data_IF_583243374916
#
_entry.id   IF_583243374916
#
_cell.length_a   1.000
_cell.length_b   1.000
_cell.length_c   1.000
_cell.angle_alpha   90.00
_cell.angle_beta   90.00
_cell.angle_gamma   90.00
#
_symmetry.space_group_name_H-M   'P 1'
#
loop_
_entity.id
_entity.type
_entity.pdbx_description
1 polymer ?
#
# COMPACT_ATOMS: atom_id res chain seq x y z
N UNK A 1 -1.90 -12.41 35.53
CA UNK A 1 -0.51 -11.96 34.74
C UNK A 1 -1.15 -11.12 33.43
N UNK A 2 -1.03 -9.72 32.74
CA UNK A 2 -1.53 -9.44 31.46
C UNK A 2 -0.97 -10.66 30.20
N UNK A 3 -1.21 -10.97 29.56
CA UNK A 3 -1.28 -11.74 28.43
C UNK A 3 -0.55 -10.33 27.35
N UNK A 4 0.47 -11.04 27.05
CA UNK A 4 1.02 -10.50 25.16
C UNK A 4 0.23 -10.48 24.37
N UNK A 5 -0.25 -9.45 23.70
CA UNK A 5 -0.89 -9.67 22.46
C UNK A 5 0.08 -9.57 21.46
N UNK A 6 1.08 -10.05 20.07
CA UNK A 6 1.57 -9.60 19.11
C UNK A 6 0.49 -9.03 18.13
N UNK A 7 1.15 -7.74 17.87
CA UNK A 7 0.61 -7.33 16.52
C UNK A 7 1.66 -7.29 14.75
N UNK A 8 1.31 -6.89 14.52
CA UNK A 8 1.63 -7.77 12.66
C UNK A 8 3.23 -7.31 12.96
N UNK A 9 3.63 -6.65 12.92
CA UNK A 9 4.93 -6.34 12.86
C UNK A 9 5.77 -7.62 13.48
N UNK A 10 5.36 -7.63 14.68
CA UNK A 10 6.01 -8.65 15.50
C UNK A 10 5.79 -10.00 15.08
N UNK A 11 4.32 -10.31 14.55
CA UNK A 11 4.36 -11.71 14.17
C UNK A 11 5.08 -11.91 12.93
N UNK A 12 5.42 -10.64 12.05
CA UNK A 12 6.38 -10.98 10.90
C UNK A 12 7.99 -11.53 11.20
N UNK A 13 8.42 -10.26 12.08
CA UNK A 13 9.94 -10.79 13.06
C UNK A 13 9.82 -12.17 13.60
N UNK A 14 8.97 -12.78 14.05
CA UNK A 14 8.82 -13.84 14.29
C UNK A 14 8.70 -14.75 13.10
N UNK A 15 8.32 -14.32 12.06
CA UNK A 15 8.71 -15.50 11.07
C UNK A 15 9.79 -15.22 10.27
N UNK A 16 10.88 -14.18 10.39
CA UNK A 16 11.94 -14.36 10.00
C UNK A 16 12.74 -15.37 11.16
N UNK A 17 12.53 -15.32 12.70
CA UNK A 17 13.15 -16.11 13.26
C UNK A 17 12.82 -17.96 12.91
N UNK A 18 11.78 -18.18 12.86
CA UNK A 18 11.64 -19.53 12.08
C UNK A 18 12.00 -19.68 10.71
N UNK A 19 12.14 -18.73 9.48
CA UNK A 19 12.66 -18.80 8.64
C UNK A 19 14.18 -19.47 8.94
N UNK A 20 14.96 -18.95 9.48
CA UNK A 20 16.38 -18.46 9.74
C UNK A 20 16.63 -19.92 10.76
N UNK A 21 15.74 -20.67 11.65
CA UNK A 21 15.71 -21.95 11.77
C UNK A 21 15.30 -23.08 10.89
N UNK A 22 15.19 -22.69 9.64
CA UNK A 22 14.55 -23.61 8.41
C UNK A 22 13.53 -24.77 8.97
N UNK A 23 12.40 -23.57 9.66
CA UNK A 23 11.23 -24.19 10.49
C UNK A 23 10.09 -23.42 9.90
N UNK A 24 10.08 -23.18 8.76
CA UNK A 24 8.73 -22.42 8.27
C UNK A 24 7.75 -23.32 7.86
N UNK A 25 7.98 -24.32 7.71
CA UNK A 25 6.33 -25.25 7.62
C UNK A 25 5.85 -25.38 8.69
N UNK A 26 6.76 -25.41 10.45
CA UNK A 26 5.93 -25.42 11.20
C UNK A 26 5.62 -23.93 11.93
N UNK A 27 6.37 -23.27 11.34
CA UNK A 27 6.16 -21.39 11.84
C UNK A 27 4.46 -21.20 11.89
N UNK A 28 3.68 -21.85 10.93
CA UNK A 28 2.12 -21.44 10.86
C UNK A 28 1.54 -22.13 12.01
N UNK A 29 1.77 -23.22 12.89
CA UNK A 29 1.26 -24.21 13.41
C UNK A 29 1.45 -23.68 14.88
N UNK A 30 2.60 -23.05 15.31
CA UNK A 30 3.00 -22.84 16.39
C UNK A 30 2.74 -21.26 16.58
N UNK A 31 2.75 -20.16 15.57
CA UNK A 31 1.80 -18.95 15.77
C UNK A 31 0.55 -19.19 16.48
N UNK A 32 -0.11 -20.04 15.53
CA UNK A 32 -1.69 -19.75 15.62
C UNK A 32 -2.01 -20.65 16.97
N UNK A 33 -1.10 -21.89 17.72
CA UNK A 33 -0.66 -22.28 19.32
C UNK A 33 -0.93 -20.94 20.33
N UNK A 34 0.07 -20.55 19.99
CA UNK A 34 0.55 -19.27 21.08
C UNK A 34 -0.37 -18.40 21.01
N UNK A 35 -0.37 -17.38 19.73
CA UNK A 35 -0.92 -16.39 19.81
C UNK A 35 -2.57 -16.58 19.29
N UNK A 36 -3.50 -17.68 19.13
CA UNK A 36 -4.59 -18.07 18.68
C UNK A 36 -5.16 -16.87 17.01
N UNK A 37 -4.53 -16.96 16.17
CA UNK A 37 -4.14 -15.43 14.85
C UNK A 37 -4.56 -16.32 14.53
N UNK A 38 -5.73 -16.58 13.68
CA UNK A 38 -6.90 -17.58 12.55
C UNK A 38 -6.11 -16.74 11.39
N UNK A 39 -5.82 -15.22 11.45
CA UNK A 39 -5.68 -14.78 10.50
C UNK A 39 -3.75 -14.72 9.68
N UNK A 40 -2.90 -15.51 10.43
CA UNK A 40 -1.70 -15.82 9.67
C UNK A 40 -1.30 -17.15 8.05
N UNK A 41 -2.76 -17.33 7.99
CA UNK A 41 -2.52 -18.38 7.02
C UNK A 41 -1.75 -18.44 5.64
N UNK A 42 -2.47 -17.32 5.37
CA UNK A 42 -2.64 -17.04 3.31
C UNK A 42 -1.64 -16.28 3.24
N UNK A 43 -1.06 -15.23 4.40
CA UNK A 43 0.27 -14.10 4.27
C UNK A 43 1.37 -14.75 4.25
N UNK A 44 1.45 -15.55 5.55
CA UNK A 44 2.99 -16.07 5.90
C UNK A 44 3.55 -17.13 4.23
N UNK A 45 2.96 -17.47 3.84
CA UNK A 45 4.06 -18.59 2.49
C UNK A 45 4.15 -17.17 1.75
N UNK A 46 3.52 -16.04 1.82
CA UNK A 46 4.49 -14.58 1.18
C UNK A 46 5.73 -14.23 1.83
N UNK A 47 5.14 -14.04 2.77
CA UNK A 47 6.30 -13.80 3.85
C UNK A 47 7.93 -14.77 3.51
N UNK A 48 7.44 -15.76 3.66
CA UNK A 48 8.46 -16.88 3.48
C UNK A 48 8.80 -16.83 1.83
N UNK A 49 8.44 -16.27 1.05
CA UNK A 49 8.59 -16.43 -0.68
C UNK A 49 9.62 -15.23 -0.40
N UNK A 50 9.38 -13.83 0.49
CA UNK A 50 9.97 -12.51 0.40
C UNK A 50 11.47 -12.52 1.15
N UNK A 51 11.76 -13.18 1.93
CA UNK A 51 12.49 -13.92 2.68
C UNK A 51 13.90 -15.25 2.00
N UNK A 52 13.09 -15.72 1.36
CA UNK A 52 13.94 -16.42 -0.02
C UNK A 52 14.29 -15.37 -0.93
N UNK A 53 14.13 -14.47 -1.15
CA UNK A 53 14.59 -13.46 -2.03
C UNK A 53 15.25 -12.41 -1.39
N UNK A 54 15.93 -12.51 -0.35
CA UNK A 54 16.48 -11.47 0.80
C UNK A 54 15.78 -10.52 1.00
N UNK A 55 14.59 -10.28 0.97
CA UNK A 55 13.95 -9.27 1.50
C UNK A 55 13.51 -9.46 2.81
N UNK A 56 13.87 -8.65 3.43
CA UNK A 56 13.62 -8.97 5.40
C UNK A 56 12.83 -7.74 5.51
N UNK A 57 12.14 -6.77 4.75
CA UNK A 57 11.68 -5.62 5.02
C UNK A 57 10.20 -6.35 5.90
N UNK A 58 9.93 -6.50 7.03
CA UNK A 58 8.79 -6.63 7.94
C UNK A 58 7.52 -5.44 8.03
N UNK A 59 7.95 -4.16 7.13
CA UNK A 59 7.33 -3.03 7.30
C UNK A 59 6.04 -3.46 6.05
N UNK A 60 4.44 -2.88 6.02
CA UNK A 60 4.47 -2.73 5.06
C UNK A 60 4.91 -1.41 3.86
N UNK A 61 5.08 -2.02 2.72
CA UNK A 61 5.60 -1.18 1.76
C UNK A 61 4.45 0.12 1.35
N UNK A 62 4.40 1.13 1.25
CA UNK A 62 3.47 2.31 0.71
C UNK A 62 2.81 1.21 -0.39
N UNK A 63 1.65 0.91 -0.01
CA UNK A 63 1.06 1.33 -1.20
C UNK A 63 1.42 2.13 -2.36
N UNK A 64 1.73 1.96 -3.46
CA UNK A 64 1.74 2.85 -4.42
C UNK A 64 0.15 3.30 -4.72
N UNK A 65 0.07 4.93 -4.47
CA UNK A 65 -1.15 5.06 -4.75
C UNK A 65 -1.66 4.78 -6.02
N UNK A 66 -1.88 4.09 -7.00
CA UNK A 66 -2.46 4.10 -8.32
C UNK A 66 -1.57 5.62 -9.68
N UNK A 67 -0.38 4.80 -10.12
CA UNK A 67 0.39 5.87 -10.32
C UNK A 67 -0.42 7.43 -11.09
N UNK A 68 0.15 8.21 -10.59
CA UNK A 68 -0.46 9.56 -11.30
C UNK A 68 -0.34 9.44 -12.51
N UNK A 69 -1.33 9.63 -13.42
CA UNK A 69 -1.71 9.17 -14.59
C UNK A 69 -0.73 10.88 -15.54
N UNK A 70 -1.05 11.69 -14.73
CA UNK A 70 0.11 13.33 -15.15
C UNK A 70 0.48 14.00 -13.93
N UNK A 71 1.43 14.01 -13.85
CA UNK A 71 1.99 15.04 -12.70
C UNK A 71 1.23 16.39 -12.53
N UNK A 72 1.49 16.56 -10.62
CA UNK A 72 1.03 18.16 -10.25
C UNK A 72 0.91 19.29 -11.48
N UNK A 73 2.25 19.29 -11.45
CA UNK A 73 2.96 20.55 -12.42
C UNK A 73 2.09 20.37 -13.38
N UNK A 74 1.74 19.48 -14.13
CA UNK A 74 1.14 19.58 -15.58
C UNK A 74 -0.40 20.05 -15.15
N UNK A 75 -1.12 19.68 -14.60
CA UNK A 75 -2.50 20.62 -14.80
C UNK A 75 -2.39 21.75 -13.57
N UNK A 76 -1.37 22.48 -12.78
CA UNK A 76 -1.17 24.05 -12.35
C UNK A 76 -1.28 24.62 -13.59
N UNK A 77 -0.42 24.00 -14.54
CA UNK A 77 0.34 24.98 -15.83
C UNK A 77 -0.95 24.84 -16.34
N UNK A 78 -1.80 23.89 -16.95
CA UNK A 78 -2.67 24.00 -17.48
C UNK A 78 -3.71 25.24 -16.81
N UNK A 79 -3.93 25.62 -15.70
CA UNK A 79 -4.74 26.35 -14.95
C UNK A 79 -3.85 27.66 -14.78
N UNK A 80 -2.71 27.58 -15.17
CA UNK A 80 -2.53 29.24 -14.64
C UNK A 80 -2.32 29.80 -16.10
N UNK A 81 -2.46 28.61 -17.50
CA UNK A 81 -2.79 29.45 -18.47
C UNK A 81 -4.16 29.83 -18.90
N UNK A 82 -5.35 29.08 -18.06
CA UNK A 82 -6.65 29.20 -18.32
C UNK A 82 -7.14 28.45 -16.97
N UNK A 83 -7.42 29.60 -16.04
CA UNK A 83 -8.03 29.03 -15.08
C UNK A 83 -9.88 28.71 -15.46
N UNK A 84 -10.42 28.89 -16.37
CA UNK A 84 -11.43 28.65 -17.20
C UNK A 84 -11.77 27.55 -17.51
N UNK A 85 -10.72 27.05 -17.84
CA UNK A 85 -11.04 25.84 -18.82
C UNK A 85 -12.35 24.68 -17.51
N UNK A 86 -12.98 24.13 -18.74
CA UNK A 86 -13.43 22.98 -17.90
C UNK A 86 -12.86 21.71 -17.25
N UNK A 87 -13.61 20.72 -16.84
CA UNK A 87 -12.90 19.70 -16.55
C UNK A 87 -12.65 18.43 -17.33
N UNK A 88 -13.42 18.79 -18.57
CA UNK A 88 -13.46 18.04 -20.04
C UNK A 88 -12.41 18.27 -20.70
N UNK A 89 -12.06 19.62 -21.13
CA UNK A 89 -10.92 19.89 -21.69
C UNK A 89 -9.25 19.65 -20.81
N UNK A 90 -9.43 19.89 -19.68
CA UNK A 90 -8.17 19.47 -19.12
C UNK A 90 -8.45 18.09 -19.38
N UNK A 91 -9.12 17.52 -19.42
CA UNK A 91 -9.47 15.79 -19.55
C UNK A 91 -8.62 15.19 -20.92
N UNK A 92 -9.33 16.28 -21.84
CA UNK A 92 -8.64 16.39 -23.02
C UNK A 92 -6.87 15.90 -23.31
N UNK A 93 -6.55 16.99 -22.72
CA UNK A 93 -5.23 18.22 -22.59
C UNK A 93 -3.90 17.05 -22.04
N UNK A 94 -4.76 16.32 -20.44
CA UNK A 94 -3.53 15.53 -20.08
C UNK A 94 -4.37 13.76 -20.63
N UNK A 95 -4.87 13.65 -21.69
CA UNK A 95 -5.28 12.10 -22.12
C UNK A 95 -5.52 11.41 -20.82
N UNK A 96 -6.67 12.16 -20.00
CA UNK A 96 -7.29 11.40 -18.67
C UNK A 96 -8.63 11.38 -18.81
N UNK A 97 -9.29 10.55 -17.80
CA UNK A 97 -10.90 10.86 -17.70
C UNK A 97 -10.82 11.83 -16.80
N UNK A 98 -12.27 13.10 -17.04
CA UNK A 98 -12.55 13.52 -16.79
C UNK A 98 -12.68 13.81 -14.81
N UNK A 99 -13.33 12.42 -14.63
CA UNK A 99 -13.40 11.55 -13.29
C UNK A 99 -12.00 11.83 -12.89
N UNK A 100 -10.50 11.16 -13.05
CA UNK A 100 -9.28 11.86 -12.80
C UNK A 100 -8.74 12.96 -12.21
N UNK A 101 -9.19 14.01 -13.10
CA UNK A 101 -8.90 15.42 -12.73
C UNK A 101 -9.98 15.84 -11.84
N UNK A 102 -11.24 15.75 -11.62
CA UNK A 102 -12.29 15.92 -10.77
C UNK A 102 -12.04 15.11 -9.42
N UNK A 103 -11.39 14.57 -9.33
CA UNK A 103 -10.75 13.43 -7.95
C UNK A 103 -8.98 14.27 -7.43
N UNK A 104 -8.41 14.82 -8.78
CA UNK A 104 -7.38 15.73 -8.10
C UNK A 104 -7.57 17.26 -7.80
N UNK A 105 -8.56 17.69 -8.49
CA UNK A 105 -8.54 19.19 -8.61
C UNK A 105 -9.31 19.30 -6.88
N UNK A 106 -10.07 18.43 -5.91
CA UNK A 106 -11.16 17.82 -4.85
C UNK A 106 -9.51 17.78 -4.02
N UNK A 107 -8.40 16.96 -4.28
CA UNK A 107 -7.19 16.72 -3.18
C UNK A 107 -6.32 17.51 -3.22
N UNK A 108 -6.43 18.88 -4.15
CA UNK A 108 -5.75 19.91 -4.54
C UNK A 108 -6.50 21.31 -3.56
N UNK A 109 -8.08 20.97 -2.75
CA UNK A 109 -8.73 21.73 -2.52
C UNK A 109 -9.43 22.85 -3.23
N UNK A 110 -9.29 22.52 -4.36
CA UNK A 110 -10.03 23.66 -5.91
C UNK A 110 -11.20 23.00 -5.68
N UNK A 111 -12.59 23.66 -5.24
CA UNK A 111 -13.89 22.98 -5.48
C UNK A 111 -14.60 23.49 -6.72
N UNK A 112 -13.92 23.42 -7.80
CA UNK A 112 -15.06 24.05 -8.95
C UNK A 112 -16.80 22.77 -8.66
N UNK A 113 -16.99 24.07 -8.67
CA UNK A 113 -18.94 24.01 -8.88
C UNK A 113 -19.12 23.71 -10.39
#
# INVERSE_FOLDING_TARGET
MSKFEPNKLHLRELLIYFFNLKKSAEAHRLLVEVHNEATLSERTCEWFQKFKNGDFDVKDKDRSRRSKIYEDAELDKLLEEDSSQTQKELALDLEVTQQAVSLRLKSLGMNSS
#
